data_IF_397936211681
#
_entry.id   IF_397936211681
#
_cell.length_a   1.000
_cell.length_b   1.000
_cell.length_c   1.000
_cell.angle_alpha   90.00
_cell.angle_beta   90.00
_cell.angle_gamma   90.00
#
_symmetry.space_group_name_H-M   'P 1'
#
loop_
_entity.id
_entity.type
_entity.pdbx_description
1 polymer ?
#
# COMPACT_ATOMS: atom_id res chain seq x y z
N UNK A 1 -38.39 38.84 30.26
CA UNK A 1 -39.02 37.19 30.14
C UNK A 1 -40.07 36.83 29.25
N UNK A 2 -39.57 36.52 28.18
CA UNK A 2 -40.12 34.83 27.33
C UNK A 2 -39.56 34.64 26.30
N UNK A 3 -38.73 33.80 25.96
CA UNK A 3 -38.15 32.95 25.78
C UNK A 3 -38.56 32.30 24.24
N UNK A 4 -37.98 32.57 23.16
CA UNK A 4 -39.26 31.93 21.62
C UNK A 4 -37.57 31.18 20.84
N UNK A 5 -37.47 30.27 21.59
CA UNK A 5 -36.23 29.49 20.59
C UNK A 5 -37.18 28.33 19.87
N UNK A 6 -36.97 28.35 18.43
CA UNK A 6 -37.47 26.69 18.25
C UNK A 6 -37.06 26.97 16.38
N UNK A 7 -35.50 26.52 16.26
CA UNK A 7 -35.61 25.56 15.55
C UNK A 7 -35.22 25.67 14.07
N UNK A 8 -34.20 25.71 13.55
CA UNK A 8 -33.62 25.39 11.92
C UNK A 8 -33.14 23.98 12.05
N UNK A 9 -34.38 23.34 11.67
CA UNK A 9 -33.87 21.96 11.36
C UNK A 9 -32.73 22.31 9.94
N UNK A 10 -31.86 21.83 10.08
CA UNK A 10 -30.75 22.05 9.15
C UNK A 10 -30.57 20.61 9.33
N UNK A 11 -30.80 19.84 8.42
CA UNK A 11 -30.59 18.81 7.74
C UNK A 11 -29.28 18.73 7.74
N UNK A 12 -28.06 17.93 8.53
CA UNK A 12 -26.90 17.51 8.53
C UNK A 12 -27.21 16.37 7.37
N UNK A 13 -27.80 16.43 6.20
CA UNK A 13 -26.28 15.85 5.44
C UNK A 13 -25.33 16.10 5.99
N UNK A 14 -25.01 14.80 6.57
CA UNK A 14 -23.21 14.47 6.41
C UNK A 14 -22.41 14.60 5.12
N UNK A 15 -22.15 15.56 4.84
CA UNK A 15 -20.96 15.91 3.57
C UNK A 15 -19.74 14.53 3.80
N UNK A 16 -20.41 13.95 2.51
CA UNK A 16 -19.77 12.70 2.71
C UNK A 16 -17.60 13.28 2.57
N UNK A 17 -16.82 13.26 3.16
CA UNK A 17 -15.96 13.33 3.55
C UNK A 17 -15.99 12.75 2.12
N UNK A 18 -14.93 14.10 1.28
CA UNK A 18 -14.57 13.44 -0.41
C UNK A 18 -13.64 12.42 0.28
N UNK A 19 -14.09 10.57 -0.21
CA UNK A 19 -13.16 9.76 -0.43
C UNK A 19 -12.09 9.58 -0.40
N UNK A 20 -10.95 9.74 -0.21
CA UNK A 20 -9.64 9.79 -0.80
C UNK A 20 -9.11 8.91 -1.99
N UNK A 21 -9.39 9.48 -3.21
CA UNK A 21 -8.96 8.60 -3.86
C UNK A 21 -7.28 8.45 -4.18
N UNK A 22 -7.29 6.95 -4.64
CA UNK A 22 -5.90 6.64 -4.79
C UNK A 22 -5.13 6.33 -6.46
N UNK A 23 -3.97 6.50 -6.47
CA UNK A 23 -3.92 5.77 -8.05
C UNK A 23 -3.28 4.62 -7.36
N UNK A 24 -2.57 3.36 -8.11
CA UNK A 24 -1.82 2.53 -8.30
C UNK A 24 -0.11 2.92 -7.97
N UNK A 25 0.18 4.02 -8.56
CA UNK A 25 1.26 4.67 -8.47
C UNK A 25 1.14 5.83 -6.77
N UNK A 26 0.09 5.57 -6.21
CA UNK A 26 0.29 6.33 -4.91
C UNK A 26 0.17 5.34 -3.82
N UNK A 27 0.95 4.07 -4.13
CA UNK A 27 0.94 2.88 -3.86
C UNK A 27 2.06 2.33 -3.32
N UNK A 28 2.70 2.69 -4.82
CA UNK A 28 4.29 2.44 -5.05
C UNK A 28 5.45 3.33 -4.31
N UNK A 29 6.70 2.58 -4.20
CA UNK A 29 7.77 3.49 -3.96
C UNK A 29 8.46 4.67 -4.52
N UNK A 30 8.88 5.21 -4.42
CA UNK A 30 10.13 6.44 -4.43
C UNK A 30 11.12 6.57 -3.77
N UNK A 31 12.36 6.23 -5.28
CA UNK A 31 13.67 6.49 -4.37
C UNK A 31 13.95 8.00 -4.18
N UNK A 32 14.68 8.19 -2.94
CA UNK A 32 15.11 9.19 -2.21
C UNK A 32 15.80 10.07 -3.17
N UNK A 33 16.69 9.26 -3.83
CA UNK A 33 17.85 9.75 -5.05
C UNK A 33 17.60 10.47 -5.79
N UNK A 34 16.65 10.55 -6.60
CA UNK A 34 16.22 11.04 -7.87
C UNK A 34 14.84 11.05 -7.92
N UNK A 35 13.97 10.79 -7.17
CA UNK A 35 12.25 10.64 -7.13
C UNK A 35 11.88 9.53 -8.05
N UNK A 36 12.51 8.78 -8.93
CA UNK A 36 11.19 7.91 -9.47
C UNK A 36 10.65 7.07 -8.46
N UNK A 37 9.87 6.32 -9.37
CA UNK A 37 8.65 5.70 -9.01
C UNK A 37 8.92 3.92 -9.26
N UNK A 38 8.83 3.02 -8.32
CA UNK A 38 8.48 1.68 -8.56
C UNK A 38 6.90 1.31 -8.43
N UNK A 39 6.40 0.74 -9.01
CA UNK A 39 4.80 0.29 -8.42
C UNK A 39 3.85 -0.68 -9.21
N UNK A 40 2.96 -1.52 -8.56
CA UNK A 40 2.35 -2.35 -9.19
C UNK A 40 2.15 -1.91 -10.58
N UNK A 41 2.52 -3.38 -11.49
CA UNK A 41 2.67 -3.35 -12.74
C UNK A 41 3.01 -2.75 -14.04
N UNK A 42 3.80 -2.02 -12.98
CA UNK A 42 5.39 -1.29 -13.80
C UNK A 42 5.94 -2.48 -14.54
N UNK A 43 6.42 -2.27 -16.00
CA UNK A 43 7.55 -3.43 -16.06
C UNK A 43 9.14 -3.54 -15.59
N UNK A 44 9.51 -4.83 -15.97
CA UNK A 44 10.58 -5.32 -14.81
C UNK A 44 11.99 -4.18 -15.47
N UNK A 45 11.90 -4.02 -16.87
CA UNK A 45 12.81 -3.38 -17.15
C UNK A 45 12.95 -1.39 -16.52
N UNK A 46 11.85 -1.46 -16.60
CA UNK A 46 11.65 -0.23 -16.08
C UNK A 46 11.78 0.26 -14.76
N UNK A 47 11.40 -0.85 -13.90
CA UNK A 47 11.49 -1.36 -12.64
C UNK A 47 12.85 -0.55 -12.20
N UNK A 48 14.06 -1.86 -13.30
CA UNK A 48 15.32 -2.30 -12.68
C UNK A 48 15.75 -0.78 -13.32
N UNK A 49 15.30 0.05 -14.07
CA UNK A 49 16.28 1.06 -14.59
C UNK A 49 15.92 2.33 -13.17
N UNK A 50 15.15 1.91 -12.23
CA UNK A 50 14.96 2.59 -10.60
C UNK A 50 15.93 1.96 -10.17
N UNK A 51 15.68 0.64 -9.70
CA UNK A 51 15.93 -0.18 -8.97
C UNK A 51 17.83 -0.38 -8.97
N UNK A 52 18.52 -0.49 -9.79
CA UNK A 52 19.19 -0.87 -10.48
C UNK A 52 19.05 -2.48 -11.18
N UNK A 53 20.41 -3.17 -10.77
CA UNK A 53 20.24 -4.65 -11.03
C UNK A 53 20.37 -5.34 -10.07
N UNK A 54 18.78 -6.39 -9.86
CA UNK A 54 18.78 -6.89 -8.96
C UNK A 54 19.46 -8.57 -9.06
N UNK A 55 19.30 -9.06 -8.27
CA UNK A 55 19.72 -10.75 -7.91
C UNK A 55 18.43 -11.10 -7.81
N UNK A 56 18.38 -12.00 -8.48
CA UNK A 56 17.39 -13.24 -8.69
C UNK A 56 17.54 -14.54 -7.55
N UNK A 57 16.65 -14.45 -6.65
CA UNK A 57 16.90 -15.28 -5.60
C UNK A 57 15.71 -16.99 -5.68
N UNK A 58 15.03 -16.61 -6.19
CA UNK A 58 14.11 -17.53 -6.44
C UNK A 58 12.99 -16.99 -7.79
N UNK A 59 12.68 -17.89 -8.42
CA UNK A 59 12.19 -17.78 -10.02
C UNK A 59 10.66 -16.73 -9.84
N UNK A 60 11.39 -15.41 -10.56
CA UNK A 60 10.24 -14.13 -10.63
C UNK A 60 10.93 -13.21 -9.42
N UNK A 61 11.09 -13.91 -8.47
CA UNK A 61 11.91 -12.74 -6.54
C UNK A 61 13.15 -12.30 -7.08
N UNK A 62 13.26 -10.98 -7.03
CA UNK A 62 14.34 -10.48 -6.95
C UNK A 62 14.70 -9.76 -5.73
N UNK A 63 16.04 -9.68 -5.67
CA UNK A 63 16.12 -8.93 -4.48
C UNK A 63 17.24 -7.56 -5.08
N UNK A 64 16.91 -6.57 -4.76
CA UNK A 64 17.65 -5.63 -5.46
C UNK A 64 18.66 -4.67 -4.01
N UNK A 65 19.71 -3.59 -3.75
CA UNK A 65 20.28 -3.27 -3.15
C UNK A 65 19.63 -2.03 -2.33
N UNK A 66 19.95 -1.90 -1.54
CA UNK A 66 19.30 -1.23 -0.07
C UNK A 66 17.61 -1.61 0.15
N UNK A 67 17.96 -3.14 0.64
CA UNK A 67 16.77 -3.69 1.28
C UNK A 67 15.22 -3.59 0.63
N UNK A 68 15.55 -3.60 -1.21
CA UNK A 68 13.97 -3.44 -1.77
C UNK A 68 14.31 -5.17 -2.49
N UNK A 69 12.90 -5.84 -2.61
CA UNK A 69 12.31 -6.69 -2.84
C UNK A 69 11.20 -6.68 -3.36
N UNK A 70 11.74 -7.00 -5.25
CA UNK A 70 10.39 -7.46 -5.85
C UNK A 70 10.03 -8.49 -6.46
N UNK A 71 8.66 -8.51 -6.62
CA UNK A 71 8.46 -10.15 -7.51
C UNK A 71 7.48 -9.93 -8.70
N UNK A 72 7.78 -10.42 -9.87
CA UNK A 72 7.64 -9.87 -11.13
C UNK A 72 6.99 -11.23 -11.64
N UNK A 73 5.27 -10.98 -12.20
CA UNK A 73 4.76 -12.06 -13.23
C UNK A 73 4.59 -11.47 -14.49
N UNK A 74 4.12 -12.15 -14.90
CA UNK A 74 4.22 -11.71 -16.72
C UNK A 74 5.34 -10.85 -17.27
N UNK A 75 6.63 -10.47 -16.33
CA UNK A 75 7.66 -9.55 -17.06
C UNK A 75 7.28 -8.15 -16.29
N UNK A 76 5.93 -7.99 -15.05
CA UNK A 76 5.54 -6.49 -14.42
C UNK A 76 5.82 -7.54 -13.14
N UNK A 77 6.00 -5.63 -12.34
CA UNK A 77 5.82 -5.64 -10.59
C UNK A 77 4.54 -6.27 -10.50
N UNK A 78 4.42 -7.47 -9.39
CA UNK A 78 3.36 -8.27 -8.93
C UNK A 78 3.50 -7.84 -7.60
N UNK A 79 4.57 -8.02 -7.14
CA UNK A 79 5.18 -7.50 -5.27
C UNK A 79 6.13 -6.36 -5.03
N UNK A 80 6.21 -5.56 -3.99
CA UNK A 80 7.28 -4.73 -3.84
C UNK A 80 7.76 -4.87 -2.33
N UNK A 81 8.69 -5.27 -1.52
CA UNK A 81 8.82 -5.03 -0.33
C UNK A 81 10.01 -4.43 -0.01
N UNK A 82 9.96 -3.67 1.42
CA UNK A 82 10.80 -2.69 1.40
C UNK A 82 10.94 -3.29 3.09
N UNK A 83 12.42 -3.75 3.29
CA UNK A 83 12.86 -3.62 4.56
C UNK A 83 13.71 -2.46 5.26
N UNK A 84 14.02 -3.29 6.40
CA UNK A 84 14.99 -2.00 7.46
C UNK A 84 16.34 -1.29 6.33
N UNK A 85 16.84 -2.04 5.63
CA UNK A 85 18.06 -1.40 4.87
C UNK A 85 17.56 -0.03 4.07
N UNK A 86 16.27 -0.13 3.47
CA UNK A 86 15.41 0.69 2.87
C UNK A 86 15.33 2.13 3.47
N UNK A 87 15.45 2.24 4.37
CA UNK A 87 15.70 3.71 5.73
C UNK A 87 16.06 4.35 4.99
N UNK A 88 16.06 5.62 4.91
CA UNK A 88 16.58 6.81 3.96
C UNK A 88 16.79 6.46 2.78
N UNK A 89 16.77 5.61 1.66
CA UNK A 89 16.94 5.21 0.45
C UNK A 89 15.62 5.21 -0.21
N UNK A 90 14.38 4.78 0.49
CA UNK A 90 12.83 4.77 -0.39
C UNK A 90 11.97 5.46 0.56
N UNK A 91 10.92 6.25 0.28
CA UNK A 91 9.77 5.97 0.70
C UNK A 91 8.66 5.90 0.02
N UNK A 92 7.21 5.62 0.69
CA UNK A 92 6.37 5.17 -0.33
C UNK A 92 6.19 6.58 -1.04
N UNK A 93 5.06 6.90 -2.41
CA UNK A 93 4.49 7.34 -2.80
C UNK A 93 3.57 8.83 -2.28
N UNK A 94 3.34 8.60 -1.32
CA UNK A 94 2.75 9.19 -0.12
C UNK A 94 3.37 9.34 0.80
N UNK A 95 4.85 9.19 1.19
CA UNK A 95 6.01 9.73 2.15
C UNK A 95 5.66 8.93 3.05
N UNK A 96 5.16 7.77 3.26
CA UNK A 96 5.40 6.77 4.25
C UNK A 96 6.89 6.12 4.87
N UNK A 97 7.19 6.18 5.48
CA UNK A 97 8.84 5.34 5.59
C UNK A 97 8.53 4.26 6.80
N UNK A 98 9.88 2.88 6.72
CA UNK A 98 10.34 2.64 7.65
C UNK A 98 11.03 3.12 8.60
N UNK A 99 10.70 3.25 9.87
CA UNK A 99 11.02 3.72 10.93
C UNK A 99 9.70 4.83 11.51
N UNK A 100 8.85 4.38 10.86
CA UNK A 100 7.39 5.76 11.19
C UNK A 100 6.46 4.92 11.84
N UNK A 101 6.20 5.59 13.12
CA UNK A 101 4.92 4.82 14.20
C UNK A 101 3.87 4.44 13.09
N UNK A 102 2.90 3.19 13.51
CA UNK A 102 1.94 3.14 13.12
C UNK A 102 0.89 4.02 12.73
N UNK A 103 0.76 4.73 13.82
CA UNK A 103 -0.41 5.55 13.53
C UNK A 103 -0.05 6.90 12.74
N UNK A 104 0.95 7.52 12.70
CA UNK A 104 1.91 8.30 11.48
C UNK A 104 1.37 8.05 10.09
N UNK A 105 1.60 6.41 9.95
CA UNK A 105 1.29 5.46 8.77
C UNK A 105 0.24 5.74 8.10
N UNK A 106 -1.29 5.37 8.98
CA UNK A 106 -2.36 5.31 9.53
C UNK A 106 -3.53 6.58 9.29
N UNK A 107 -2.43 7.72 9.68
CA UNK A 107 -3.00 9.43 9.28
C UNK A 107 -2.57 9.24 7.40
N UNK A 108 -1.54 8.71 6.81
CA UNK A 108 -1.40 8.95 5.31
C UNK A 108 -2.51 8.39 4.68
N UNK A 109 -2.75 7.29 4.85
CA UNK A 109 -3.56 6.44 3.97
C UNK A 109 -5.17 6.24 4.79
N UNK A 110 -5.37 6.74 6.03
CA UNK A 110 -6.81 6.80 6.84
C UNK A 110 -7.02 5.48 7.25
N UNK A 111 -8.51 5.45 7.93
CA UNK A 111 -8.99 4.54 8.28
C UNK A 111 -9.47 3.34 8.25
N UNK A 112 -9.71 3.29 6.65
CA UNK A 112 -10.14 2.65 6.06
C UNK A 112 -9.43 1.68 5.41
N UNK A 113 -8.90 0.51 6.43
CA UNK A 113 -8.14 -0.35 6.45
C UNK A 113 -8.63 -1.96 6.82
N UNK A 114 -8.38 -3.05 6.79
CA UNK A 114 -8.60 -4.28 7.69
C UNK A 114 -8.45 -4.09 8.87
N UNK A 115 -9.30 -4.53 9.45
CA UNK A 115 -9.38 -4.80 10.89
C UNK A 115 -8.40 -5.51 11.51
N UNK A 116 -7.64 -4.88 12.69
CA UNK A 116 -6.32 -4.71 13.15
C UNK A 116 -7.00 -5.40 14.59
N UNK A 117 -6.50 -6.68 14.93
CA UNK A 117 -6.22 -6.98 16.36
C UNK A 117 -4.82 -6.39 17.01
N UNK A 118 -4.81 -5.87 18.56
CA UNK A 118 -3.70 -5.53 18.69
C UNK A 118 -2.71 -6.27 18.44
N UNK A 119 -1.00 -5.96 18.26
CA UNK A 119 -0.12 -6.11 17.50
C UNK A 119 0.13 -6.62 16.17
N UNK A 120 -1.00 -6.34 15.55
CA UNK A 120 -1.11 -6.88 13.67
C UNK A 120 -1.06 -5.81 13.03
N UNK A 121 -0.33 -6.54 11.81
CA UNK A 121 0.20 -5.67 10.89
C UNK A 121 -0.78 -4.53 10.33
N UNK A 122 -0.50 -3.49 9.90
CA UNK A 122 -1.62 -2.49 9.23
C UNK A 122 -1.92 -2.48 7.83
N UNK A 123 -3.10 -2.78 7.12
CA UNK A 123 -3.59 -3.69 6.35
C UNK A 123 -4.79 -3.01 5.58
N UNK A 124 -4.08 -2.28 4.25
CA UNK A 124 -4.83 -1.17 3.72
C UNK A 124 -5.49 -2.99 2.33
N UNK A 125 -6.70 -2.50 1.59
CA UNK A 125 -7.26 -3.38 0.39
C UNK A 125 -7.29 -2.25 -0.73
N UNK A 126 -6.45 -2.43 -1.34
CA UNK A 126 -7.26 -1.13 -2.50
C UNK A 126 -7.74 -1.84 -3.82
N UNK A 127 -9.26 -1.30 -3.85
CA UNK A 127 -9.77 -1.61 -5.72
C UNK A 127 -8.88 -0.78 -6.83
N UNK A 128 -8.19 -1.07 -7.62
CA UNK A 128 -7.43 -0.31 -8.53
C UNK A 128 -8.81 -0.17 -9.37
N UNK A 129 -9.14 -0.40 -9.66
CA UNK A 129 -10.96 -0.57 -10.86
C UNK A 129 -11.95 0.99 -10.45
N UNK A 130 -11.76 0.88 -9.02
CA UNK A 130 -12.68 1.82 -8.08
C UNK A 130 -11.91 2.90 -7.62
N UNK A 131 -10.76 2.45 -7.35
CA UNK A 131 -9.86 3.51 -6.85
C UNK A 131 -10.08 3.99 -5.35
N UNK A 132 -10.60 3.04 -4.88
CA UNK A 132 -10.79 3.29 -3.28
C UNK A 132 -10.23 2.08 -2.52
N UNK A 133 -10.00 2.22 -0.94
CA UNK A 133 -9.47 1.57 -0.03
C UNK A 133 -10.96 0.99 0.02
N UNK A 134 -10.82 -0.56 0.64
CA UNK A 134 -12.17 -1.16 1.26
C UNK A 134 -11.55 -1.65 2.63
N UNK A 135 -12.36 -2.15 3.32
CA UNK A 135 -12.67 -2.88 4.58
C UNK A 135 -12.30 -4.65 4.67
N UNK A 136 -12.28 -4.80 3.60
CA UNK A 136 -12.00 -6.66 3.30
C UNK A 136 -11.28 -6.61 2.27
N UNK A 137 -10.49 -7.93 2.68
CA UNK A 137 -10.19 -8.10 1.47
C UNK A 137 -11.16 -9.91 1.02
N UNK A 138 -12.02 -9.87 0.06
CA UNK A 138 -12.99 -10.94 -0.34
C UNK A 138 -12.80 -10.68 -1.55
N UNK A 139 -12.11 -11.42 -2.26
CA UNK A 139 -12.31 -11.49 -4.03
C UNK A 139 -12.94 -12.62 -4.07
N UNK A 140 -14.10 -12.58 -5.23
CA UNK A 140 -14.96 -13.87 -5.81
C UNK A 140 -14.40 -15.03 -6.44
N UNK A 141 -13.29 -14.12 -7.12
CA UNK A 141 -12.32 -15.35 -7.94
C UNK A 141 -10.93 -14.74 -8.08
N UNK A 142 -10.06 -15.77 -8.57
CA UNK A 142 -9.38 -14.85 -9.30
C UNK A 142 -8.67 -13.83 -10.08
N UNK A 143 -9.68 -13.60 -10.81
CA UNK A 143 -9.56 -11.85 -11.55
C UNK A 143 -9.96 -11.27 -10.56
N UNK A 144 -10.77 -11.02 -9.92
CA UNK A 144 -10.84 -10.09 -8.49
C UNK A 144 -9.60 -9.99 -7.52
N UNK A 145 -9.55 -10.98 -6.95
CA UNK A 145 -8.09 -11.15 -6.30
C UNK A 145 -7.25 -10.47 -7.13
N UNK A 146 -6.23 -10.04 -8.38
CA UNK A 146 -5.73 -9.38 -9.24
C UNK A 146 -6.07 -8.42 -9.62
N UNK A 147 -7.42 -7.96 -8.99
CA UNK A 147 -7.42 -6.38 -8.90
C UNK A 147 -7.58 -5.67 -7.99
N UNK A 148 -7.53 -6.71 -6.45
CA UNK A 148 -6.89 -5.69 -5.30
C UNK A 148 -5.60 -5.76 -4.90
N UNK A 149 -5.31 -4.62 -4.70
CA UNK A 149 -4.01 -4.75 -3.92
C UNK A 149 -3.68 -4.56 -2.38
N UNK A 150 -3.05 -5.20 -1.94
CA UNK A 150 -2.76 -5.56 -0.65
C UNK A 150 -1.89 -4.54 0.18
N UNK A 151 -2.06 -4.01 1.07
CA UNK A 151 -0.64 -2.52 1.41
C UNK A 151 -0.24 -2.79 2.80
N UNK A 152 0.91 -3.33 2.82
CA UNK A 152 1.03 -3.73 4.48
C UNK A 152 1.88 -2.91 5.21
N UNK A 153 2.12 -2.36 6.31
CA UNK A 153 2.92 -2.01 7.26
C UNK A 153 2.81 -2.98 8.44
N UNK A 154 4.07 -3.73 8.45
CA UNK A 154 4.72 -4.30 9.61
C UNK A 154 5.43 -3.63 10.72
N UNK A 155 4.69 -4.20 11.92
CA UNK A 155 5.48 -3.49 12.68
C UNK A 155 6.43 -4.09 13.75
N UNK A 156 7.41 -3.38 14.35
CA UNK A 156 8.20 -4.16 15.40
C UNK A 156 8.17 -3.07 16.70
N UNK A 157 7.17 -3.65 17.86
CA UNK A 157 7.38 -2.28 19.02
C UNK A 157 6.42 -0.59 18.37
N UNK A 158 5.42 -0.92 17.87
CA UNK A 158 4.49 0.15 17.06
C UNK A 158 5.73 1.35 15.62
N UNK A 159 6.46 0.55 15.58
CA UNK A 159 7.28 0.88 14.73
C UNK A 159 7.85 0.23 13.05
N UNK A 160 6.93 0.99 12.35
CA UNK A 160 7.06 0.53 10.88
C UNK A 160 8.44 -0.43 10.75
N UNK A 161 8.97 -1.50 10.37
CA UNK A 161 9.99 -2.38 9.75
C UNK A 161 9.84 -2.85 8.60
N UNK A 162 8.50 -3.05 8.20
CA UNK A 162 8.78 -3.67 6.37
C UNK A 162 7.53 -2.88 5.87
N UNK A 163 7.29 -2.60 5.08
CA UNK A 163 6.38 -2.08 3.93
C UNK A 163 6.18 -3.42 2.90
N UNK A 164 4.74 -3.68 2.65
CA UNK A 164 4.66 -4.34 1.37
C UNK A 164 3.53 -4.51 0.63
N UNK A 165 4.01 -4.14 -0.97
CA UNK A 165 2.79 -4.07 -1.94
C UNK A 165 2.77 -5.67 -2.78
N UNK A 166 1.60 -5.85 -2.68
CA UNK A 166 0.98 -7.13 -3.19
C UNK A 166 -0.35 -7.52 -3.79
N UNK A 167 -0.48 -8.12 -5.24
CA UNK A 167 -2.05 -8.26 -5.08
C UNK A 167 -2.47 -9.93 -4.55
N UNK A 168 -4.08 -9.80 -4.02
CA UNK A 168 -4.85 -10.22 -2.92
C UNK A 168 -4.55 -12.04 -4.04
N UNK A 169 -4.30 -12.06 -5.01
CA UNK A 169 -4.34 -13.28 -5.57
C UNK A 169 -2.52 -14.03 -5.19
N UNK A 170 -1.67 -13.54 -4.94
CA UNK A 170 -0.42 -13.27 -4.96
C UNK A 170 -0.49 -13.90 -3.55
N UNK A 171 -1.02 -13.42 -2.62
CA UNK A 171 -0.84 -14.06 -1.10
C UNK A 171 -1.80 -15.08 -1.05
N UNK A 172 -2.76 -15.46 -1.71
CA UNK A 172 -4.00 -16.40 -1.46
C UNK A 172 -2.94 -17.84 -2.36
N UNK A 173 -2.21 -17.48 -3.26
CA UNK A 173 -1.78 -19.08 -4.02
C UNK A 173 -0.51 -18.74 -3.72
N UNK A 174 0.26 -18.26 -3.08
CA UNK A 174 1.33 -18.38 -3.33
C UNK A 174 1.98 -17.02 -3.91
N UNK A 175 3.83 -17.20 -3.91
CA UNK A 175 4.29 -16.26 -5.07
C UNK A 175 5.02 -17.35 -6.40
N UNK A 176 3.66 -17.71 -7.08
CA UNK A 176 3.61 -18.76 -8.38
C UNK A 176 3.69 -18.14 -9.84
N UNK A 177 3.70 -18.90 -10.44
CA UNK A 177 4.18 -18.40 -11.69
C UNK A 177 2.74 -17.61 -12.45
#
# INVERSE_FOLDING_TARGET
MILFILALGGCSSSEKKDEKKFTVEDLGIVSKADGRKVYYGMKQADAEAVLGQGKERRKGEFEYALGVYAFYRDGKVAAIRLEEEAKNHYKTALDAEIGMHKDQFESIYGDVHMPTIPDSQLTYVFDMKKQVLLKENKPKNDKEAKNLLIFSALEYDGIVDTIVIIDSYSTSHGIKE
#
